data_IF_317378605806
#
_entry.id   IF_317378605806
#
_cell.length_a   1.000
_cell.length_b   1.000
_cell.length_c   1.000
_cell.angle_alpha   90.00
_cell.angle_beta   90.00
_cell.angle_gamma   90.00
#
_symmetry.space_group_name_H-M   'P 1'
#
loop_
_entity.id
_entity.type
_entity.pdbx_description
1 polymer ?
#
# COMPACT_ATOMS: atom_id res chain seq x y z
N UNK A 1 58.63 -23.23 34.76
CA UNK A 1 57.12 -22.56 34.33
C UNK A 1 57.91 -21.78 33.30
N UNK A 2 57.52 -22.37 32.06
CA UNK A 2 57.50 -21.15 30.66
C UNK A 2 56.40 -21.30 29.92
N UNK A 3 55.73 -19.68 29.96
CA UNK A 3 54.94 -19.02 29.20
C UNK A 3 54.13 -19.41 28.31
N UNK A 4 52.80 -20.00 28.49
CA UNK A 4 51.80 -20.00 26.80
C UNK A 4 50.81 -18.75 26.85
N UNK A 5 51.43 -17.74 26.69
CA UNK A 5 50.67 -16.34 27.05
C UNK A 5 50.76 -15.93 24.83
N UNK A 6 51.56 -16.84 24.05
CA UNK A 6 51.46 -16.81 23.42
C UNK A 6 50.46 -16.61 21.98
N UNK A 7 49.66 -17.89 22.30
CA UNK A 7 48.72 -18.33 21.00
C UNK A 7 47.47 -17.71 21.15
N UNK A 8 46.83 -17.04 22.30
CA UNK A 8 45.27 -16.53 22.84
C UNK A 8 45.42 -14.41 21.80
N UNK A 9 46.49 -14.27 22.21
CA UNK A 9 46.66 -12.79 21.28
C UNK A 9 46.72 -12.92 20.05
N UNK A 10 46.97 -14.27 19.26
CA UNK A 10 46.79 -13.99 17.27
C UNK A 10 45.50 -14.15 17.17
N UNK A 11 44.96 -15.48 17.77
CA UNK A 11 43.32 -16.06 17.85
C UNK A 11 42.81 -14.58 17.59
N UNK A 12 42.99 -14.00 18.66
CA UNK A 12 41.62 -12.89 18.88
C UNK A 12 42.03 -11.65 17.70
N UNK A 13 43.16 -11.01 17.44
CA UNK A 13 43.49 -10.55 17.04
C UNK A 13 42.96 -10.70 15.41
N UNK A 14 43.29 -11.85 14.52
CA UNK A 14 42.53 -12.62 13.66
C UNK A 14 41.34 -12.43 13.28
N UNK A 15 40.58 -12.78 14.67
CA UNK A 15 39.14 -12.51 14.70
C UNK A 15 38.30 -11.39 14.74
N UNK A 16 38.68 -10.38 14.84
CA UNK A 16 38.51 -8.89 14.95
C UNK A 16 39.16 -8.77 13.49
N UNK A 17 40.19 -8.69 13.22
CA UNK A 17 39.99 -8.27 11.80
C UNK A 17 39.52 -8.76 10.82
N UNK A 18 38.36 -9.77 10.54
CA UNK A 18 37.87 -10.46 9.98
C UNK A 18 36.48 -10.15 9.82
N UNK A 19 36.09 -9.41 11.59
CA UNK A 19 35.13 -8.68 11.33
C UNK A 19 34.39 -7.65 11.04
N UNK A 20 35.60 -6.98 11.30
CA UNK A 20 35.88 -5.48 10.54
C UNK A 20 36.23 -5.07 9.07
N UNK A 21 36.33 -6.18 8.64
CA UNK A 21 36.18 -6.27 6.86
C UNK A 21 34.38 -6.45 6.17
N UNK A 22 33.76 -7.10 7.09
CA UNK A 22 32.20 -7.32 6.62
C UNK A 22 31.67 -6.24 6.47
N UNK A 23 31.63 -5.07 7.68
CA UNK A 23 31.10 -3.66 7.58
C UNK A 23 31.28 -2.84 6.83
N UNK A 24 32.52 -2.65 6.13
CA UNK A 24 32.28 -1.75 5.08
C UNK A 24 31.88 -1.97 4.06
N UNK A 25 31.89 -2.98 2.84
CA UNK A 25 31.53 -3.41 2.20
C UNK A 25 29.51 -3.07 1.93
N UNK A 26 29.10 -3.32 2.85
CA UNK A 26 27.48 -3.66 2.99
C UNK A 26 26.62 -1.96 2.64
N UNK A 27 27.92 -1.20 3.19
CA UNK A 27 27.59 0.25 3.23
C UNK A 27 27.49 1.02 2.12
N UNK A 28 28.07 0.37 1.45
CA UNK A 28 28.77 1.10 -0.26
C UNK A 28 27.43 0.86 -1.21
N UNK A 29 26.70 -0.17 -0.78
CA UNK A 29 25.82 -0.39 -2.03
C UNK A 29 24.30 -0.34 -1.79
N UNK A 30 24.34 0.80 -0.96
CA UNK A 30 22.46 1.27 -0.70
C UNK A 30 22.71 2.70 -1.16
N UNK A 31 22.24 3.18 -1.90
CA UNK A 31 21.79 4.25 -2.79
C UNK A 31 20.57 5.20 -2.25
N UNK A 32 20.46 6.33 -1.38
CA UNK A 32 19.32 7.03 -0.78
C UNK A 32 18.60 7.32 -2.57
N UNK A 33 17.51 7.12 -2.39
CA UNK A 33 15.86 7.37 -3.69
C UNK A 33 15.60 8.78 -3.09
N UNK A 34 15.19 9.39 -3.92
CA UNK A 34 14.62 10.41 -3.94
C UNK A 34 13.60 10.97 -3.98
N UNK A 35 12.77 9.43 -3.94
CA UNK A 35 11.09 9.74 -3.99
C UNK A 35 10.98 8.11 -2.56
N UNK A 36 9.81 8.06 -2.40
CA UNK A 36 9.08 7.27 -1.41
C UNK A 36 8.31 6.04 -1.82
N UNK A 37 7.63 6.95 -3.17
CA UNK A 37 6.71 5.58 -3.56
C UNK A 37 6.74 6.11 -5.04
N UNK A 38 7.04 4.18 -5.61
CA UNK A 38 7.11 3.99 -7.19
C UNK A 38 5.81 3.48 -6.98
N UNK A 39 5.47 3.48 -8.75
CA UNK A 39 4.86 2.47 -9.50
C UNK A 39 5.18 1.51 -9.88
N UNK A 40 4.54 0.71 -10.41
CA UNK A 40 5.19 -0.27 -11.11
C UNK A 40 4.20 -0.45 -12.70
N UNK A 41 5.42 -0.28 -13.36
CA UNK A 41 4.93 -0.31 -15.23
C UNK A 41 4.99 -1.23 -15.96
N UNK A 42 5.48 -2.91 -15.24
CA UNK A 42 5.31 -3.62 -15.77
C UNK A 42 4.22 -4.64 -16.05
N UNK A 43 3.82 -5.71 -16.82
CA UNK A 43 2.34 -6.48 -16.54
C UNK A 43 2.85 -7.44 -15.05
N UNK A 44 3.60 -7.50 -14.83
CA UNK A 44 4.08 -8.57 -13.88
C UNK A 44 5.43 -8.26 -13.74
N UNK A 45 6.15 -7.80 -12.34
CA UNK A 45 7.22 -7.91 -11.81
C UNK A 45 7.60 -9.02 -10.52
N UNK A 46 8.67 -9.54 -10.57
CA UNK A 46 8.91 -10.10 -9.67
C UNK A 46 9.66 -9.38 -8.76
N UNK A 47 9.47 -9.66 -7.54
CA UNK A 47 10.10 -9.19 -6.25
C UNK A 47 10.93 -10.39 -5.86
N UNK A 48 12.43 -10.24 -5.48
CA UNK A 48 13.24 -11.19 -5.30
C UNK A 48 14.12 -11.29 -4.07
N UNK A 49 14.62 -12.26 -3.66
CA UNK A 49 15.38 -12.08 -2.27
C UNK A 49 16.51 -11.26 -2.13
N UNK A 50 17.14 -9.94 -2.99
CA UNK A 50 18.45 -9.70 -3.72
C UNK A 50 18.23 -8.87 -5.00
N UNK A 51 19.15 -7.89 -5.41
CA UNK A 51 19.66 -7.47 -6.61
C UNK A 51 20.05 -7.99 -7.05
N UNK A 52 19.42 -8.90 -8.39
CA UNK A 52 19.75 -9.62 -9.25
C UNK A 52 18.78 -10.69 -9.41
N UNK A 53 18.76 -11.16 -10.75
CA UNK A 53 18.09 -12.09 -11.51
C UNK A 53 18.00 -13.51 -11.12
N UNK A 54 19.44 -13.55 -10.05
CA UNK A 54 19.43 -15.11 -9.83
C UNK A 54 19.17 -14.58 -8.72
N UNK A 55 18.63 -14.09 -8.11
CA UNK A 55 17.96 -13.80 -6.31
C UNK A 55 16.52 -14.61 -6.82
N UNK A 56 16.62 -15.58 -5.70
CA UNK A 56 14.98 -16.32 -5.98
C UNK A 56 13.48 -15.15 -5.88
N UNK A 57 12.93 -15.49 -6.81
CA UNK A 57 11.34 -14.78 -6.69
C UNK A 57 10.68 -15.42 -5.61
N UNK A 58 10.34 -14.18 -4.48
CA UNK A 58 9.33 -14.63 -3.19
C UNK A 58 8.43 -13.80 -3.73
N UNK A 59 8.13 -12.85 -4.73
CA UNK A 59 6.27 -12.40 -4.73
C UNK A 59 6.43 -12.15 -6.03
N UNK A 60 5.57 -11.42 -6.76
CA UNK A 60 4.99 -10.80 -8.04
C UNK A 60 4.27 -9.38 -7.85
N UNK A 61 4.25 -8.12 -8.33
CA UNK A 61 3.71 -7.13 -8.36
C UNK A 61 3.16 -7.02 -9.79
N UNK A 62 2.06 -6.39 -9.89
CA UNK A 62 1.74 -5.90 -11.24
C UNK A 62 1.79 -4.58 -11.64
N UNK A 63 1.06 -4.31 -13.02
CA UNK A 63 1.04 -2.85 -13.39
C UNK A 63 -0.18 -2.41 -12.72
N UNK A 64 0.60 -0.91 -12.31
CA UNK A 64 0.02 0.08 -11.45
C UNK A 64 -0.57 0.07 -9.71
N UNK A 65 0.32 -0.95 -9.16
CA UNK A 65 0.42 -1.29 -8.15
C UNK A 65 1.93 -0.18 -7.17
N UNK A 66 1.55 0.37 -6.51
CA UNK A 66 2.27 0.88 -5.70
C UNK A 66 2.97 0.10 -4.61
N UNK A 67 4.81 0.99 -4.43
CA UNK A 67 5.16 0.01 -3.55
C UNK A 67 6.17 1.00 -2.71
N UNK A 68 6.37 1.10 -1.79
CA UNK A 68 7.48 2.01 -0.77
C UNK A 68 8.92 1.45 -1.41
N UNK A 69 9.10 2.45 -1.93
CA UNK A 69 11.09 2.47 -1.96
C UNK A 69 11.81 2.74 -0.96
N UNK A 70 12.84 1.76 -0.18
CA UNK A 70 13.22 2.75 0.76
C UNK A 70 15.10 2.72 0.25
N UNK A 71 15.45 1.99 -1.06
CA UNK A 71 16.64 2.37 -1.15
C UNK A 71 17.08 2.03 -2.97
N UNK A 72 17.80 1.87 -3.86
CA UNK A 72 18.74 1.55 -4.84
C UNK A 72 19.83 1.23 -4.46
N UNK A 73 20.13 0.08 -5.09
CA UNK A 73 21.08 -1.12 -5.37
C UNK A 73 21.42 -1.51 -6.76
N UNK A 74 22.44 -0.27 -7.22
CA UNK A 74 22.56 -0.38 -8.89
C UNK A 74 21.42 -0.32 -9.69
N UNK A 75 20.99 -1.30 -10.15
CA UNK A 75 19.55 -1.24 -11.23
C UNK A 75 18.90 -1.67 -10.28
N UNK A 76 18.05 -1.80 -9.17
CA UNK A 76 17.26 -2.52 -8.26
C UNK A 76 16.61 -1.69 -7.32
N UNK A 77 15.68 -1.77 -6.86
CA UNK A 77 15.47 -0.99 -5.83
C UNK A 77 14.75 -1.97 -4.94
N UNK A 78 15.32 -1.35 -3.16
CA UNK A 78 14.46 -2.33 -2.30
C UNK A 78 13.51 -1.68 -1.90
N UNK A 79 12.40 -2.31 -1.91
CA UNK A 79 10.91 -1.96 -1.77
C UNK A 79 10.23 -2.67 -0.84
N UNK A 80 8.92 -2.44 -0.07
CA UNK A 80 7.93 -2.87 0.70
C UNK A 80 6.39 -3.06 -0.64
N UNK A 81 6.04 -4.05 -0.35
CA UNK A 81 4.55 -4.08 -1.25
C UNK A 81 3.79 -3.86 -0.57
N UNK A 82 2.38 -3.65 -0.69
CA UNK A 82 1.52 -3.08 -0.26
C UNK A 82 1.19 -4.33 0.85
N UNK A 83 1.41 -6.03 0.46
CA UNK A 83 0.94 -6.62 1.43
C UNK A 83 2.72 -7.07 2.07
N UNK A 84 2.95 -6.17 2.56
CA UNK A 84 4.43 -5.95 3.66
C UNK A 84 5.68 -7.28 3.05
N UNK A 85 5.38 -7.81 1.76
CA UNK A 85 6.96 -8.49 1.49
C UNK A 85 7.46 -7.25 1.06
N UNK A 86 9.03 -7.46 2.06
CA UNK A 86 10.15 -6.94 1.50
C UNK A 86 11.38 -7.42 0.48
N UNK A 87 11.72 -7.12 -0.22
CA UNK A 87 12.86 -7.28 -1.23
C UNK A 87 12.93 -6.20 -2.69
N UNK A 88 13.81 -6.85 -3.51
CA UNK A 88 14.64 -6.55 -4.55
C UNK A 88 13.60 -6.15 -6.00
N UNK A 89 13.43 -5.63 -6.28
CA UNK A 89 12.28 -5.29 -8.31
C UNK A 89 13.33 -4.44 -8.86
N UNK A 90 13.57 -4.72 -10.18
CA UNK A 90 14.17 -3.72 -11.03
C UNK A 90 13.52 -2.37 -11.21
N UNK A 91 14.79 -1.51 -11.31
CA UNK A 91 14.58 -0.28 -11.29
C UNK A 91 13.51 0.49 -12.71
N UNK A 92 14.04 -0.32 -13.67
CA UNK A 92 13.67 0.01 -15.25
C UNK A 92 11.85 -0.34 -15.18
N UNK A 93 11.65 -1.07 -14.11
CA UNK A 93 9.40 -1.01 -13.99
C UNK A 93 9.22 -0.36 -12.73
N UNK A 94 9.69 0.49 -12.12
CA UNK A 94 9.70 1.34 -11.24
C UNK A 94 9.43 2.75 -11.49
N UNK A 95 8.58 3.65 -11.46
CA UNK A 95 8.17 4.92 -11.97
C UNK A 95 8.06 5.65 -10.77
N UNK A 96 8.71 7.09 -10.35
CA UNK A 96 8.61 7.68 -9.45
C UNK A 96 7.06 7.74 -9.43
N UNK A 97 6.17 7.76 -8.46
CA UNK A 97 4.56 7.76 -8.81
C UNK A 97 4.37 9.87 -7.93
N UNK A 98 5.40 10.03 -7.34
CA UNK A 98 5.27 12.17 -7.10
C UNK A 98 5.79 12.70 -8.32
N UNK A 99 6.44 11.93 -9.44
CA UNK A 99 6.70 13.03 -10.23
C UNK A 99 5.82 12.98 -11.26
N UNK A 100 4.41 13.10 -11.51
CA UNK A 100 3.27 13.29 -12.43
C UNK A 100 2.51 14.66 -12.55
N UNK A 101 3.28 15.62 -11.75
CA UNK A 101 2.64 16.99 -11.69
C UNK A 101 3.81 17.95 -12.44
N UNK A 102 3.95 18.03 -14.10
CA UNK A 102 4.58 18.81 -14.03
C UNK A 102 6.11 18.79 -15.15
N UNK A 103 6.01 18.27 -16.14
CA UNK A 103 6.75 19.14 -17.58
C UNK A 103 6.08 19.07 -18.72
N UNK A 104 5.25 19.86 -18.91
CA UNK A 104 4.75 20.60 -20.14
C UNK A 104 5.90 21.47 -20.87
N UNK A 105 6.08 21.18 -21.60
CA UNK A 105 6.98 22.13 -22.58
C UNK A 105 6.59 23.03 -23.26
N UNK A 106 7.13 24.62 -23.02
CA UNK A 106 6.83 25.81 -23.70
C UNK A 106 6.22 25.70 -25.34
N UNK A 107 5.49 25.82 -25.96
CA UNK A 107 5.41 27.36 -26.72
C UNK A 107 4.15 27.84 -26.92
N UNK A 108 3.98 29.34 -27.42
CA UNK A 108 4.28 30.48 -26.84
C UNK A 108 2.41 30.43 -28.00
N UNK A 109 1.37 31.35 -26.98
CA UNK A 109 0.77 31.42 -27.73
C UNK A 109 -0.72 32.51 -26.76
N UNK A 110 -0.76 33.64 -26.61
CA UNK A 110 -1.11 35.01 -26.21
C UNK A 110 -2.66 34.56 -26.52
N UNK A 111 -3.45 34.59 -25.29
CA UNK A 111 -4.42 35.30 -24.84
C UNK A 111 -6.06 35.29 -24.23
N UNK A 112 -5.64 36.00 -22.98
CA UNK A 112 -7.03 37.20 -22.89
C UNK A 112 -8.57 36.10 -22.10
N UNK A 113 -8.19 36.84 -20.52
CA UNK A 113 -9.67 36.80 -20.05
C UNK A 113 -10.89 35.70 -19.29
N UNK A 114 -10.36 36.29 -18.01
CA UNK A 114 -11.31 36.16 -17.14
C UNK A 114 -12.58 35.16 -17.04
N UNK A 115 -12.50 34.40 -15.58
CA UNK A 115 -13.93 35.21 -14.64
C UNK A 115 -13.61 33.96 -13.40
N UNK A 116 -13.52 34.47 -12.11
CA UNK A 116 -13.91 33.74 -11.39
C UNK A 116 -14.32 32.27 -10.52
N UNK A 117 -14.38 31.74 -9.65
CA UNK A 117 -14.97 30.81 -9.48
C UNK A 117 -14.49 29.53 -8.97
N UNK A 118 -13.96 29.77 -7.61
CA UNK A 118 -13.81 28.43 -6.21
C UNK A 118 -14.40 27.25 -6.54
N UNK A 119 -13.67 26.25 -7.08
CA UNK A 119 -13.93 25.28 -6.36
C UNK A 119 -12.77 24.01 -7.03
N UNK A 120 -11.55 24.10 -6.24
CA UNK A 120 -10.22 23.27 -6.85
C UNK A 120 -9.89 22.76 -5.51
N UNK A 121 -10.67 22.09 -4.64
CA UNK A 121 -9.76 21.56 -3.13
C UNK A 121 -9.87 20.35 -3.15
N UNK A 122 -10.79 19.90 -3.79
CA UNK A 122 -11.24 17.95 -3.95
C UNK A 122 -10.78 17.36 -4.66
N UNK A 123 -10.12 17.73 -5.57
CA UNK A 123 -9.27 16.97 -7.01
C UNK A 123 -8.08 16.25 -6.49
N UNK A 124 -7.00 16.86 -5.98
CA UNK A 124 -5.78 16.58 -5.75
C UNK A 124 -6.00 15.40 -4.40
N UNK A 125 -6.45 15.02 -3.80
CA UNK A 125 -6.39 14.39 -2.61
C UNK A 125 -7.22 12.98 -3.21
N UNK A 126 -7.36 12.71 -4.63
CA UNK A 126 -8.01 11.65 -4.98
C UNK A 126 -7.04 10.92 -6.09
N UNK A 127 -5.53 11.33 -6.19
CA UNK A 127 -4.82 11.01 -7.19
C UNK A 127 -4.23 10.02 -6.57
N UNK A 128 -3.90 8.77 -6.28
CA UNK A 128 -4.02 7.24 -6.10
C UNK A 128 -4.83 6.40 -5.42
N UNK A 129 -5.91 6.44 -5.70
CA UNK A 129 -7.09 5.52 -5.34
C UNK A 129 -7.56 5.10 -7.18
N UNK A 130 -7.93 3.76 -7.24
CA UNK A 130 -8.77 3.45 -8.47
C UNK A 130 -9.99 4.22 -9.04
N UNK A 131 -10.19 3.52 -10.27
CA UNK A 131 -11.77 4.14 -10.77
C UNK A 131 -12.76 3.80 -9.68
N UNK A 132 -12.46 1.99 -9.99
CA UNK A 132 -13.89 1.39 -8.78
C UNK A 132 -13.36 1.82 -7.25
N UNK A 133 -12.27 1.58 -6.78
CA UNK A 133 -12.09 2.50 -5.58
C UNK A 133 -13.12 3.62 -5.58
N UNK A 134 -13.35 4.46 -6.27
CA UNK A 134 -13.80 6.26 -5.68
C UNK A 134 -15.02 6.16 -6.31
N UNK A 135 -15.42 5.49 -7.23
CA UNK A 135 -16.79 4.77 -7.51
C UNK A 135 -17.66 3.85 -6.45
N UNK A 136 -16.92 3.05 -5.53
CA UNK A 136 -17.16 2.47 -4.66
C UNK A 136 -18.07 3.64 -3.18
N UNK A 137 -16.48 4.57 -2.83
CA UNK A 137 -17.29 5.42 -2.05
C UNK A 137 -17.74 6.10 -2.63
N UNK A 138 -18.12 6.78 -3.94
CA UNK A 138 -19.31 7.21 -4.28
C UNK A 138 -20.38 6.86 -3.63
N UNK A 139 -20.76 5.59 -4.13
CA UNK A 139 -21.84 4.84 -4.28
C UNK A 139 -22.33 5.06 -2.60
N UNK A 140 -20.86 4.86 -1.57
CA UNK A 140 -21.18 4.45 0.17
C UNK A 140 -21.76 5.98 0.35
N UNK A 141 -21.20 6.93 0.05
CA UNK A 141 -21.36 8.51 0.15
C UNK A 141 -22.61 8.96 -0.23
N UNK A 142 -23.03 8.50 -1.14
CA UNK A 142 -24.38 8.41 -1.76
C UNK A 142 -25.51 8.11 -0.80
N UNK A 143 -25.10 6.59 0.29
CA UNK A 143 -25.66 6.44 1.00
C UNK A 143 -26.02 7.30 2.27
N UNK A 144 -24.77 7.44 2.92
CA UNK A 144 -24.80 8.29 3.99
C UNK A 144 -25.28 9.51 3.99
N UNK A 145 -25.22 9.92 2.26
CA UNK A 145 -26.06 11.39 2.13
C UNK A 145 -27.50 11.23 2.40
N UNK A 146 -28.02 9.96 1.96
CA UNK A 146 -29.35 10.09 1.92
C UNK A 146 -29.79 9.81 3.24
N UNK A 147 -29.07 9.42 4.30
CA UNK A 147 -29.71 8.94 5.57
C UNK A 147 -29.09 10.54 6.62
N UNK A 148 -28.42 11.92 5.78
CA UNK A 148 -28.30 12.93 6.54
C UNK A 148 -26.83 12.41 6.98
N UNK A 149 -26.35 12.02 6.69
CA UNK A 149 -24.79 11.97 7.39
C UNK A 149 -23.57 12.58 6.91
N UNK A 150 -22.47 12.80 7.12
CA UNK A 150 -21.22 13.32 6.26
C UNK A 150 -20.50 12.15 5.66
N UNK A 151 -19.72 12.96 4.56
CA UNK A 151 -19.70 12.32 3.63
C UNK A 151 -18.02 11.63 4.28
N UNK A 152 -17.90 10.32 4.15
CA UNK A 152 -16.74 9.59 4.29
C UNK A 152 -15.21 10.62 3.32
N UNK A 153 -14.28 10.75 4.19
CA UNK A 153 -13.15 10.74 3.24
C UNK A 153 -12.06 9.67 3.24
N UNK A 154 -11.12 9.32 2.07
CA UNK A 154 -10.24 8.34 2.06
C UNK A 154 -9.28 8.72 2.89
N UNK A 155 -8.55 7.93 4.07
CA UNK A 155 -7.65 7.53 4.30
C UNK A 155 -6.03 6.50 4.12
N UNK A 156 -5.16 7.54 3.47
CA UNK A 156 -4.34 7.06 2.64
C UNK A 156 -3.43 5.77 3.62
N UNK A 157 -3.78 5.70 4.67
CA UNK A 157 -2.88 4.60 5.65
C UNK A 157 -4.04 3.31 5.89
N UNK A 158 -5.07 3.73 5.93
CA UNK A 158 -6.51 2.95 6.01
C UNK A 158 -6.41 2.11 4.46
N UNK A 159 -6.40 3.08 3.17
CA UNK A 159 -6.28 2.64 2.44
C UNK A 159 -5.30 1.11 1.72
N UNK A 160 -3.85 1.00 2.33
CA UNK A 160 -3.28 0.41 2.67
C UNK A 160 -3.71 -0.99 3.29
N UNK A 161 -4.44 -0.80 4.49
CA UNK A 161 -4.56 -1.93 5.25
C UNK A 161 -6.21 -2.69 4.10
N UNK A 162 -7.03 -1.79 3.82
CA UNK A 162 -8.20 -2.39 2.75
C UNK A 162 -7.91 -3.43 1.82
N UNK A 163 -6.35 -2.68 1.08
CA UNK A 163 -6.14 -3.58 0.30
C UNK A 163 -5.37 -4.90 0.49
N UNK A 164 -4.52 -4.89 1.00
CA UNK A 164 -3.64 -5.88 1.77
C UNK A 164 -4.88 -6.80 2.47
N UNK A 165 -5.78 -6.70 3.18
CA UNK A 165 -7.22 -7.38 3.62
C UNK A 165 -7.74 -8.07 2.40
N UNK A 166 -7.93 -7.57 1.48
CA UNK A 166 -8.52 -7.60 -0.15
C UNK A 166 -7.78 -8.74 -0.86
N UNK A 167 -6.16 -8.69 -0.69
CA UNK A 167 -5.12 -9.60 -1.16
C UNK A 167 -5.28 -10.93 -0.21
N UNK A 168 -5.26 -10.48 1.05
CA UNK A 168 -4.98 -11.75 2.09
C UNK A 168 -6.06 -12.43 1.64
N UNK A 169 -7.35 -12.25 1.62
CA UNK A 169 -9.03 -12.96 1.33
C UNK A 169 -8.96 -14.05 -0.20
N UNK A 170 -8.38 -13.44 -1.21
CA UNK A 170 -8.13 -14.03 -2.39
C UNK A 170 -6.67 -15.12 -2.57
N UNK A 171 -5.48 -14.52 -1.83
CA UNK A 171 -4.48 -15.38 -1.49
C UNK A 171 -4.43 -16.84 -0.84
N UNK A 172 -5.08 -16.40 0.49
CA UNK A 172 -5.55 -17.60 1.42
C UNK A 172 -6.78 -18.38 0.79
N UNK A 173 -7.55 -17.80 -0.04
CA UNK A 173 -8.55 -18.30 -0.19
C UNK A 173 -9.77 -18.67 1.02
N UNK A 174 -10.13 -17.60 2.06
CA UNK A 174 -10.77 -17.62 2.54
C UNK A 174 -11.77 -16.12 2.69
N UNK A 175 -12.88 -16.07 3.05
CA UNK A 175 -13.56 -15.14 3.05
C UNK A 175 -14.49 -15.17 4.71
N UNK A 176 -13.74 -14.37 5.83
CA UNK A 176 -13.86 -14.22 6.93
C UNK A 176 -13.51 -12.57 7.35
N UNK A 177 -13.88 -12.04 8.89
CA UNK A 177 -13.34 -10.82 9.23
C UNK A 177 -11.77 -11.32 9.75
N UNK A 178 -11.83 -12.07 9.81
CA UNK A 178 -10.12 -12.76 11.01
C UNK A 178 -9.69 -13.53 9.71
N UNK A 179 -8.28 -12.73 9.53
CA UNK A 179 -7.31 -12.96 8.51
C UNK A 179 -6.47 -13.91 9.30
N UNK A 180 -6.09 -15.43 8.54
CA UNK A 180 -5.31 -16.09 9.12
C UNK A 180 -4.00 -15.36 9.45
N UNK A 181 -3.36 -14.49 8.72
CA UNK A 181 -2.27 -13.82 8.64
C UNK A 181 -1.93 -12.92 9.28
N UNK A 182 -3.53 -12.01 9.37
CA UNK A 182 -3.09 -10.91 10.50
C UNK A 182 -4.29 -10.76 11.48
N UNK A 183 -5.21 -11.91 11.61
CA UNK A 183 -6.02 -11.48 13.29
C UNK A 183 -7.11 -10.98 12.44
N UNK A 184 -7.82 -10.44 13.99
CA UNK A 184 -8.80 -9.53 13.33
C UNK A 184 -8.59 -8.31 12.79
N UNK A 185 -9.68 -7.53 11.88
CA UNK A 185 -9.10 -6.20 11.26
C UNK A 185 -8.77 -5.44 12.05
N UNK A 186 -8.91 -5.53 13.09
CA UNK A 186 -7.97 -4.70 14.55
C UNK A 186 -7.03 -4.64 14.80
N UNK A 187 -6.35 -6.08 14.97
CA UNK A 187 -4.93 -6.32 14.79
C UNK A 187 -4.66 -5.95 13.78
N UNK A 188 -5.18 -6.31 12.67
CA UNK A 188 -4.59 -5.86 11.40
C UNK A 188 -4.34 -4.36 11.29
N UNK A 189 -5.17 -3.45 11.63
CA UNK A 189 -5.09 -1.82 11.52
C UNK A 189 -3.67 -1.33 12.47
N UNK A 190 -3.69 -2.14 13.63
CA UNK A 190 -3.00 -1.74 14.61
C UNK A 190 -1.32 -2.27 14.36
N UNK A 191 -1.18 -3.56 13.62
CA UNK A 191 -0.25 -4.10 13.04
C UNK A 191 0.71 -3.06 11.56
N UNK A 192 -0.56 -2.23 10.93
CA UNK A 192 -0.09 -0.85 10.09
C UNK A 192 -0.23 0.18 10.55
N UNK A 193 0.13 0.32 11.82
CA UNK A 193 0.00 1.46 12.63
C UNK A 193 -0.74 2.72 12.63
N UNK A 194 -2.51 1.57 12.37
CA UNK A 194 -2.94 2.74 12.10
C UNK A 194 -3.99 3.44 13.46
N UNK A 195 -3.96 4.54 14.38
CA UNK A 195 -4.79 4.71 15.25
C UNK A 195 -5.96 5.79 14.72
N UNK A 196 -6.73 5.20 15.46
CA UNK A 196 -8.55 5.65 15.97
C UNK A 196 -9.07 5.58 16.94
N UNK A 197 -10.02 6.06 17.22
CA UNK A 197 -11.10 6.06 18.33
C UNK A 197 -12.11 4.64 18.40
N UNK A 198 -12.47 4.58 17.34
CA UNK A 198 -13.45 3.54 16.75
C UNK A 198 -13.15 3.21 15.29
N UNK A 199 -13.33 2.36 15.29
CA UNK A 199 -12.88 1.21 13.58
C UNK A 199 -13.84 0.26 13.47
N UNK A 200 -14.26 -0.16 11.83
CA UNK A 200 -15.46 -1.08 11.36
C UNK A 200 -14.52 -1.76 10.23
N UNK A 201 -15.44 -2.67 9.76
CA UNK A 201 -15.07 -3.48 8.66
C UNK A 201 -16.02 -4.10 7.72
N UNK A 202 -16.12 -3.82 6.72
CA UNK A 202 -17.06 -4.52 5.86
C UNK A 202 -16.67 -5.07 4.50
N UNK A 203 -17.32 -6.47 4.54
CA UNK A 203 -16.30 -7.51 3.52
C UNK A 203 -17.28 -7.60 2.37
N UNK A 204 -17.41 -7.57 1.29
CA UNK A 204 -18.52 -8.46 0.13
C UNK A 204 -17.43 -9.00 -0.79
N UNK A 205 -18.30 -10.00 -1.67
CA UNK A 205 -17.63 -10.49 -2.61
C UNK A 205 -18.98 -10.50 -3.70
N UNK A 206 -18.75 -9.59 -4.97
CA UNK A 206 -19.47 -9.46 -5.82
C UNK A 206 -19.13 -9.23 -7.09
N UNK A 207 -19.67 -9.59 -8.46
CA UNK A 207 -19.18 -8.84 -9.79
C UNK A 207 -19.64 -7.42 -9.67
N UNK A 208 -20.18 -6.72 -9.10
CA UNK A 208 -20.54 -4.92 -9.41
C UNK A 208 -20.45 -4.37 -7.86
N UNK A 209 -20.19 -3.31 -8.14
CA UNK A 209 -19.75 -2.57 -7.10
C UNK A 209 -20.78 -2.03 -6.53
N UNK A 210 -22.22 -1.89 -6.91
CA UNK A 210 -23.48 -1.35 -6.95
C UNK A 210 -24.27 -2.56 -5.87
N UNK A 211 -23.87 -3.96 -6.82
CA UNK A 211 -24.30 -5.02 -5.72
C UNK A 211 -23.48 -5.17 -4.56
N UNK A 212 -22.36 -4.84 -4.56
CA UNK A 212 -21.95 -5.10 -3.25
C UNK A 212 -22.42 -4.05 -2.37
N UNK A 213 -22.80 -2.55 -2.27
CA UNK A 213 -23.30 -1.77 -1.64
C UNK A 213 -24.80 -2.16 -1.17
N UNK A 214 -25.40 -2.83 -2.27
CA UNK A 214 -26.72 -3.10 -2.07
C UNK A 214 -26.94 -4.13 -1.52
N UNK A 215 -26.04 -5.10 -1.01
CA UNK A 215 -25.69 -6.26 -0.09
C UNK A 215 -25.81 -6.03 0.77
N UNK A 216 -24.62 -4.73 1.41
CA UNK A 216 -24.13 -4.37 2.39
C UNK A 216 -25.45 -3.40 3.38
N UNK A 217 -25.92 -2.90 2.58
CA UNK A 217 -27.13 -1.64 3.23
C UNK A 217 -28.65 -2.48 3.15
N UNK A 218 -28.70 -3.70 2.72
CA UNK A 218 -29.50 -5.30 3.23
C UNK A 218 -29.07 -5.42 4.35
N UNK A 219 -28.02 -5.75 4.63
CA UNK A 219 -27.28 -6.33 6.24
C UNK A 219 -27.53 -5.50 7.03
N UNK A 220 -27.81 -6.00 8.11
CA UNK A 220 -27.94 -4.97 9.74
C UNK A 220 -26.66 -4.85 9.62
N UNK A 221 -25.43 -5.67 10.26
CA UNK A 221 -23.92 -5.19 10.53
C UNK A 221 -23.37 -4.44 9.69
N UNK A 222 -23.27 -5.07 8.50
CA UNK A 222 -23.40 -3.96 7.17
C UNK A 222 -23.44 -2.47 7.32
N UNK A 223 -24.88 -2.08 7.01
CA UNK A 223 -25.41 -0.69 6.99
C UNK A 223 -25.09 -0.45 8.11
N UNK A 224 -24.66 -1.02 9.42
CA UNK A 224 -24.65 0.06 10.78
C UNK A 224 -23.53 0.54 10.62
N UNK A 225 -21.83 -0.39 9.96
CA UNK A 225 -20.85 0.22 9.53
C UNK A 225 -21.16 1.63 8.89
N UNK A 226 -21.43 1.30 7.16
CA UNK A 226 -22.13 2.25 6.41
C UNK A 226 -22.45 3.67 6.79
N UNK A 227 -23.53 3.36 7.98
CA UNK A 227 -24.50 4.77 8.66
C UNK A 227 -24.04 5.09 10.03
N UNK A 228 -22.99 4.64 10.15
CA UNK A 228 -22.01 5.16 11.51
C UNK A 228 -21.61 6.42 11.34
N UNK A 229 -22.20 7.60 13.02
CA UNK A 229 -21.55 8.46 12.35
C UNK A 229 -20.56 9.06 13.31
N UNK A 230 -20.01 7.82 13.97
CA UNK A 230 -18.97 7.97 14.52
C UNK A 230 -17.43 7.45 13.51
N UNK A 231 -17.57 7.59 12.25
CA UNK A 231 -16.56 7.46 11.37
C UNK A 231 -16.39 8.79 10.61
N UNK A 232 -15.86 8.76 10.23
CA UNK A 232 -15.29 10.32 9.15
C UNK A 232 -14.11 9.88 8.10
N UNK A 233 -13.22 8.74 8.50
CA UNK A 233 -12.48 7.73 7.42
C UNK A 233 -12.81 6.65 6.71
N UNK A 234 -11.97 6.00 5.93
CA UNK A 234 -12.50 4.98 5.03
C UNK A 234 -11.37 4.44 4.34
N UNK A 235 -11.23 3.42 3.88
CA UNK A 235 -9.91 2.66 3.37
C UNK A 235 -10.58 1.68 2.38
N UNK A 236 -10.72 1.58 1.12
CA UNK A 236 -11.14 0.36 0.39
C UNK A 236 -10.38 -0.11 -0.28
N UNK A 237 -10.39 -1.62 -0.15
CA UNK A 237 -9.73 -2.31 -1.18
C UNK A 237 -10.36 -3.24 -2.10
N UNK A 238 -10.00 -3.61 -3.22
CA UNK A 238 -11.01 -3.86 -4.36
C UNK A 238 -9.90 -5.11 -4.94
N UNK A 239 -10.23 -6.60 -5.55
CA UNK A 239 -9.43 -7.15 -6.04
C UNK A 239 -10.14 -8.12 -6.81
N UNK A 240 -9.83 -8.55 -7.88
CA UNK A 240 -10.41 -9.98 -8.78
C UNK A 240 -10.14 -10.89 -8.24
N UNK A 241 -11.41 -11.70 -8.31
CA UNK A 241 -11.58 -12.90 -7.57
C UNK A 241 -12.16 -13.94 -8.62
N UNK A 242 -11.64 -14.78 -9.16
CA UNK A 242 -12.36 -16.26 -10.46
C UNK A 242 -13.61 -16.73 -9.27
N UNK A 243 -13.76 -17.09 -7.96
CA UNK A 243 -15.07 -17.07 -7.77
C UNK A 243 -15.98 -16.21 -7.16
N UNK A 244 -15.77 -15.07 -6.55
CA UNK A 244 -17.24 -13.87 -7.09
C UNK A 244 -17.05 -12.55 -7.84
N UNK A 245 -16.06 -13.10 -8.62
CA UNK A 245 -16.16 -11.61 -9.68
C UNK A 245 -14.89 -10.75 -9.06
N UNK A 246 -15.22 -9.72 -8.19
CA UNK A 246 -14.55 -8.47 -7.02
C UNK A 246 -15.38 -9.18 -5.41
N UNK A 247 -13.34 -9.09 -4.51
CA UNK A 247 -13.76 -8.85 -3.53
C UNK A 247 -14.03 -7.86 -3.10
N UNK A 248 -14.63 -6.93 -2.01
CA UNK A 248 -14.57 -5.75 -1.53
C UNK A 248 -14.40 -5.58 -0.35
N UNK A 249 -13.40 -4.78 0.10
CA UNK A 249 -13.07 -4.26 1.81
C UNK A 249 -13.17 -3.05 2.02
N UNK A 250 -14.25 -2.88 2.85
CA UNK A 250 -14.11 -1.42 2.92
C UNK A 250 -13.52 -1.51 4.90
N UNK A 251 -12.38 -0.56 5.04
CA UNK A 251 -12.73 -0.03 6.25
C UNK A 251 -12.68 0.96 7.22
N UNK A 252 -13.21 1.23 7.99
CA UNK A 252 -13.46 2.51 8.73
C UNK A 252 -12.96 3.28 10.37
N UNK A 253 -12.79 4.30 10.03
CA UNK A 253 -11.75 5.00 11.47
C UNK A 253 -12.90 6.44 11.75
N UNK A 254 -12.67 6.25 13.09
CA UNK A 254 -13.08 7.86 14.12
C UNK A 254 -11.71 8.12 14.11
N UNK A 255 -11.39 9.17 13.95
CA UNK A 255 -10.19 9.99 14.48
C UNK A 255 -10.62 11.12 14.91
#
# INVERSE_FOLDING_TARGET
MKKKIGIISLLTIMLFVTLSNYNTEAMTYYENVNFVTGMVTATALNVRTGPGTNFKSIGMIYKNEYVRVFAKVGDWYVIQTNGNLIGAVSKKYIKNATSSAGQGTTSNGSNSNNNSGTNNTKQDTLSGYSADEKELLSLINAQRKAYGLPELSFDSELQRVAKAKAQDLVANNYFSHTSPTYGSPFDMMKSFGITYKTAGENIAGNSSLSGAVDAWMNSTGHRENILNNAYNYTGIGIVDSPKYGKIMVQMFIGK
#
